data_IF_967708083704
#
_entry.id   IF_967708083704
#
_cell.length_a   1.000
_cell.length_b   1.000
_cell.length_c   1.000
_cell.angle_alpha   90.00
_cell.angle_beta   90.00
_cell.angle_gamma   90.00
#
_symmetry.space_group_name_H-M   'P 1'
#
loop_
_entity.id
_entity.type
_entity.pdbx_description
1 polymer ?
#
# COMPACT_ATOMS: atom_id res chain seq x y z
N UNK A 1 -22.66 -34.28 9.40
CA UNK A 1 -22.57 -32.81 9.66
C UNK A 1 -21.46 -32.17 9.50
N UNK A 2 -21.43 -30.96 8.63
CA UNK A 2 -20.12 -30.26 8.78
C UNK A 2 -20.72 -29.75 9.64
N UNK A 3 -19.99 -29.39 10.79
CA UNK A 3 -20.04 -28.32 11.58
C UNK A 3 -18.66 -27.21 11.38
N UNK A 4 -20.37 -25.65 11.41
CA UNK A 4 -19.99 -24.88 10.96
C UNK A 4 -19.49 -23.67 11.95
N UNK A 5 -19.45 -23.51 13.44
CA UNK A 5 -19.22 -22.70 14.19
C UNK A 5 -18.34 -23.20 15.20
N UNK A 6 -18.10 -22.32 15.65
CA UNK A 6 -16.60 -22.44 17.48
C UNK A 6 -16.92 -21.26 18.34
N UNK A 7 -16.69 -21.53 19.54
CA UNK A 7 -16.82 -20.86 20.39
C UNK A 7 -16.92 -19.16 20.56
N UNK A 8 -16.02 -18.40 19.68
CA UNK A 8 -16.22 -17.22 19.41
C UNK A 8 -17.12 -16.85 18.25
N UNK A 9 -17.47 -17.72 17.51
CA UNK A 9 -18.23 -17.32 16.29
C UNK A 9 -19.44 -16.50 16.71
N UNK A 10 -19.60 -15.34 16.50
CA UNK A 10 -20.50 -14.42 16.24
C UNK A 10 -20.97 -13.61 18.01
N UNK A 11 -19.54 -13.92 18.57
CA UNK A 11 -19.43 -13.13 20.02
C UNK A 11 -20.31 -11.42 20.29
N UNK A 12 -21.09 -11.64 20.72
CA UNK A 12 -21.18 -9.65 21.12
C UNK A 12 -20.69 -8.69 20.69
N UNK A 13 -19.17 -8.94 21.25
CA UNK A 13 -18.44 -7.63 20.96
C UNK A 13 -18.21 -7.68 19.60
N UNK A 14 -17.95 -8.64 18.66
CA UNK A 14 -17.64 -9.33 17.22
C UNK A 14 -18.69 -8.73 16.69
N UNK A 15 -20.32 -9.48 17.12
CA UNK A 15 -21.44 -8.05 16.32
C UNK A 15 -21.28 -6.99 16.51
N UNK A 16 -21.29 -6.05 17.77
CA UNK A 16 -21.73 -4.88 18.02
C UNK A 16 -20.34 -4.45 17.24
N UNK A 17 -18.98 -4.40 16.72
CA UNK A 17 -17.71 -4.17 16.20
C UNK A 17 -18.65 -4.18 14.83
N UNK A 18 -18.89 -5.31 14.13
CA UNK A 18 -19.28 -5.51 12.92
C UNK A 18 -20.51 -4.30 12.04
N UNK A 19 -21.46 -4.13 13.09
CA UNK A 19 -22.53 -3.44 13.05
C UNK A 19 -21.78 -2.01 12.87
N UNK A 20 -20.79 -1.37 13.95
CA UNK A 20 -20.30 0.14 13.82
C UNK A 20 -19.53 -0.09 12.80
N UNK A 21 -18.96 -1.23 12.13
CA UNK A 21 -18.04 -0.63 11.03
C UNK A 21 -18.89 -0.70 9.44
N UNK A 22 -19.64 -1.42 9.68
CA UNK A 22 -19.91 -1.35 8.08
C UNK A 22 -21.44 -0.44 8.36
N UNK A 23 -22.07 0.58 8.91
CA UNK A 23 -22.93 1.16 9.12
C UNK A 23 -22.40 3.20 9.79
N UNK A 24 -21.22 3.21 9.89
CA UNK A 24 -20.74 4.05 10.75
C UNK A 24 -19.14 4.46 10.58
N UNK A 25 -18.20 3.46 9.85
CA UNK A 25 -16.89 3.60 9.85
C UNK A 25 -16.84 3.33 7.75
N UNK A 26 -17.13 2.21 7.45
CA UNK A 26 -16.48 1.95 6.24
C UNK A 26 -17.93 2.36 5.24
N UNK A 27 -18.03 3.13 5.38
CA UNK A 27 -19.20 3.65 4.64
C UNK A 27 -18.91 4.16 3.05
N UNK A 28 -19.88 4.21 2.02
CA UNK A 28 -19.59 4.71 0.80
C UNK A 28 -18.59 5.64 0.53
N UNK A 29 -18.80 6.92 1.50
CA UNK A 29 -18.50 8.05 1.27
C UNK A 29 -16.80 7.76 1.72
N UNK A 30 -16.13 7.14 2.61
CA UNK A 30 -15.68 7.06 3.63
C UNK A 30 -14.45 6.06 2.85
N UNK A 31 -14.95 5.02 2.07
CA UNK A 31 -14.36 4.16 0.46
C UNK A 31 -13.91 5.78 -0.14
N UNK A 32 -14.74 6.23 -0.49
CA UNK A 32 -14.47 7.30 -1.73
C UNK A 32 -13.24 8.05 -1.73
N UNK A 33 -13.38 8.54 -0.29
CA UNK A 33 -11.97 9.33 0.60
C UNK A 33 -10.94 8.23 0.39
N UNK A 34 -11.07 6.99 0.96
CA UNK A 34 -9.85 6.02 0.76
C UNK A 34 -9.09 5.92 -1.09
N UNK A 35 -9.89 5.77 -2.16
CA UNK A 35 -9.40 6.02 -2.87
C UNK A 35 -8.88 6.60 -3.65
N UNK A 36 -9.20 7.79 -2.96
CA UNK A 36 -8.96 9.51 -3.86
C UNK A 36 -7.39 9.30 -3.33
N UNK A 37 -7.13 8.73 -2.04
CA UNK A 37 -5.89 9.23 -1.06
C UNK A 37 -4.95 8.02 -1.75
N UNK A 38 -5.55 6.95 -2.02
CA UNK A 38 -4.64 5.79 -3.30
C UNK A 38 -4.46 6.27 -3.94
N UNK A 39 -5.13 7.09 -4.90
CA UNK A 39 -4.68 7.60 -6.52
C UNK A 39 -3.82 8.40 -6.49
N UNK A 40 -3.66 9.68 -5.87
CA UNK A 40 -2.80 9.97 -5.00
C UNK A 40 -1.65 10.11 -4.74
N UNK A 41 -1.30 9.04 -3.87
CA UNK A 41 -0.23 7.86 -3.06
C UNK A 41 0.73 7.56 -4.66
N UNK A 42 -0.78 6.82 -5.61
CA UNK A 42 -0.33 6.07 -6.87
C UNK A 42 1.01 7.11 -8.07
N UNK A 43 0.01 8.15 -8.11
CA UNK A 43 0.63 9.83 -8.93
C UNK A 43 1.70 9.91 -8.31
N UNK A 44 1.77 10.00 -7.46
CA UNK A 44 3.30 10.41 -6.44
C UNK A 44 4.29 9.68 -6.40
N UNK A 45 4.06 7.83 -6.60
CA UNK A 45 5.06 7.39 -7.09
C UNK A 45 5.78 7.17 -8.79
N UNK A 46 4.58 7.57 -9.07
CA UNK A 46 5.02 7.18 -11.28
C UNK A 46 5.59 8.25 -10.90
N UNK A 47 5.18 9.96 -10.33
CA UNK A 47 5.70 10.36 -10.72
C UNK A 47 6.90 10.29 -10.23
N UNK A 48 7.89 10.13 -9.36
CA UNK A 48 8.75 9.85 -8.73
C UNK A 48 9.55 9.27 -9.23
N UNK A 49 9.14 7.56 -9.70
CA UNK A 49 9.82 6.72 -10.48
C UNK A 49 10.25 7.34 -12.26
N UNK A 50 8.70 7.30 -12.65
CA UNK A 50 9.38 8.86 -13.99
C UNK A 50 10.75 9.90 -14.10
N UNK A 51 10.34 10.74 -12.98
CA UNK A 51 11.32 11.32 -13.11
C UNK A 51 12.92 11.19 -12.74
N UNK A 52 13.37 10.12 -12.34
CA UNK A 52 14.18 9.36 -12.00
C UNK A 52 14.53 8.47 -13.66
N UNK A 53 13.75 8.20 -14.18
CA UNK A 53 14.04 7.43 -15.54
C UNK A 53 14.18 6.12 -14.90
N UNK A 54 13.59 5.42 -13.97
CA UNK A 54 13.90 4.27 -13.64
C UNK A 54 12.66 3.25 -14.16
N UNK A 55 13.27 1.92 -14.45
CA UNK A 55 11.88 1.29 -15.09
C UNK A 55 10.97 0.39 -14.55
N UNK A 56 10.67 1.11 -13.30
CA UNK A 56 9.91 0.58 -12.29
C UNK A 56 8.56 0.97 -12.94
N UNK A 57 7.38 0.11 -12.06
CA UNK A 57 5.54 0.23 -12.49
C UNK A 57 4.87 0.62 -11.13
N UNK A 58 4.01 1.01 -10.92
CA UNK A 58 3.03 1.63 -9.72
C UNK A 58 2.17 0.52 -10.03
N UNK A 59 1.63 -0.26 -9.11
CA UNK A 59 0.28 -0.78 -8.86
C UNK A 59 -0.45 0.24 -8.45
N UNK A 60 -1.65 0.26 -9.09
CA UNK A 60 -2.97 1.22 -8.29
C UNK A 60 -4.25 0.45 -8.89
N UNK A 61 -4.60 -0.52 -7.14
CA UNK A 61 -5.51 -1.18 -6.90
C UNK A 61 -6.64 -0.15 -5.96
N UNK A 62 -7.36 0.68 -6.50
CA UNK A 62 -8.34 1.51 -5.54
C UNK A 62 -7.83 2.41 -4.29
N UNK A 63 -7.26 2.31 -2.84
CA UNK A 63 -6.98 2.40 -1.81
C UNK A 63 -5.68 2.54 -1.74
N UNK A 64 -4.77 1.33 -2.78
CA UNK A 64 -3.49 0.57 -2.98
C UNK A 64 -2.91 0.66 -3.96
N UNK A 65 -1.65 1.40 -3.29
CA UNK A 65 -0.65 1.73 -4.38
C UNK A 65 0.57 1.09 -3.79
N UNK A 66 1.54 0.97 -5.11
CA UNK A 66 2.66 0.57 -4.38
C UNK A 66 4.01 0.47 -5.47
N UNK A 67 4.97 0.47 -5.28
CA UNK A 67 6.24 0.41 -6.52
C UNK A 67 6.39 -1.29 -6.72
N UNK A 68 6.07 -1.44 -7.99
CA UNK A 68 7.30 -3.00 -8.86
C UNK A 68 8.25 -2.39 -9.11
N UNK A 69 9.10 -3.17 -8.77
CA UNK A 69 10.81 -2.91 -9.11
C UNK A 69 11.04 -3.71 -10.60
N UNK A 70 10.34 -3.53 -11.44
CA UNK A 70 10.29 -4.08 -13.05
C UNK A 70 9.34 -3.69 -14.02
N UNK A 71 9.86 -3.41 -15.13
CA UNK A 71 9.19 -3.05 -16.14
C UNK A 71 7.85 -3.23 -16.73
N UNK A 72 6.81 -3.98 -15.31
CA UNK A 72 5.66 -4.33 -16.47
C UNK A 72 4.45 -4.68 -14.80
N UNK A 73 3.69 -4.47 -14.72
CA UNK A 73 3.19 -5.04 -13.65
C UNK A 73 2.75 -6.51 -13.80
N UNK A 74 3.40 -7.62 -13.14
CA UNK A 74 2.71 -8.87 -13.13
C UNK A 74 1.14 -9.39 -13.50
N UNK A 75 1.21 -10.20 -14.00
CA UNK A 75 0.00 -10.97 -14.31
C UNK A 75 -0.94 -12.30 -13.62
N UNK A 76 0.78 -12.74 -13.31
CA UNK A 76 0.52 -14.15 -12.36
C UNK A 76 1.44 -14.04 -11.61
N UNK A 77 1.76 -15.20 -10.60
CA UNK A 77 2.26 -14.94 -9.57
C UNK A 77 3.78 -15.69 -9.82
N UNK A 78 3.93 -16.17 -11.00
CA UNK A 78 5.35 -16.68 -12.05
C UNK A 78 6.08 -15.31 -12.49
N UNK A 79 5.44 -14.82 -12.76
CA UNK A 79 5.72 -12.73 -13.21
C UNK A 79 5.91 -12.32 -11.92
N UNK A 80 5.22 -12.24 -11.64
CA UNK A 80 5.82 -11.43 -9.82
C UNK A 80 6.98 -12.26 -9.45
N UNK A 81 7.31 -13.15 -9.26
CA UNK A 81 8.09 -14.13 -8.55
C UNK A 81 9.61 -13.86 -9.75
N UNK A 82 9.66 -13.81 -10.78
CA UNK A 82 10.65 -13.48 -11.78
C UNK A 82 11.20 -11.94 -11.61
N UNK A 83 10.11 -11.41 -11.74
CA UNK A 83 10.45 -10.13 -11.15
C UNK A 83 10.82 -9.49 -9.85
N UNK A 84 10.90 -10.02 -8.91
CA UNK A 84 11.14 -10.11 -7.37
C UNK A 84 12.46 -9.37 -7.03
N UNK A 85 12.54 -8.30 -6.34
CA UNK A 85 13.66 -7.79 -5.99
C UNK A 85 13.65 -7.46 -4.29
N UNK A 86 13.85 -8.16 -3.40
CA UNK A 86 14.00 -8.35 -2.00
C UNK A 86 14.97 -7.85 -1.26
N UNK A 87 15.79 -7.36 -1.66
CA UNK A 87 16.79 -6.33 -1.02
C UNK A 87 16.71 -5.44 -1.25
N UNK A 88 16.17 -4.44 -2.53
CA UNK A 88 15.49 -3.49 -3.08
C UNK A 88 14.46 -2.51 -1.68
N UNK A 89 13.27 -4.00 -1.87
CA UNK A 89 12.35 -3.59 -1.21
C UNK A 89 12.37 -3.68 0.32
N UNK A 90 13.47 -4.78 1.24
CA UNK A 90 13.67 -4.63 2.47
C UNK A 90 14.28 -3.19 2.89
N UNK A 91 15.43 -2.64 1.56
CA UNK A 91 15.75 -1.20 1.85
C UNK A 91 14.42 -0.38 2.03
N UNK A 92 14.23 -0.24 1.16
CA UNK A 92 12.94 0.62 1.23
C UNK A 92 12.36 0.71 2.29
N UNK A 93 11.79 -0.21 2.56
CA UNK A 93 11.02 -0.62 3.93
C UNK A 93 11.48 0.10 5.13
N UNK A 94 13.06 -0.53 5.11
CA UNK A 94 13.97 0.16 6.17
C UNK A 94 14.10 1.73 6.31
N UNK A 95 14.29 2.60 5.27
CA UNK A 95 14.21 3.62 4.41
C UNK A 95 13.15 4.66 5.01
N UNK A 96 12.01 3.55 4.91
CA UNK A 96 10.36 4.47 5.22
C UNK A 96 10.49 4.39 6.55
N UNK A 97 10.82 2.99 7.02
CA UNK A 97 10.43 3.25 8.77
C UNK A 97 11.41 4.18 9.93
N UNK A 98 12.51 4.65 9.21
CA UNK A 98 13.45 5.80 10.00
C UNK A 98 12.97 7.05 10.10
N UNK A 99 12.04 7.16 8.58
CA UNK A 99 11.37 8.75 8.29
C UNK A 99 10.25 8.47 8.80
N UNK A 100 9.49 7.56 9.60
CA UNK A 100 8.03 7.72 10.38
C UNK A 100 7.27 6.85 9.76
N UNK A 101 7.47 6.29 8.73
CA UNK A 101 6.48 5.75 7.24
C UNK A 101 6.85 4.14 7.58
N UNK A 102 5.34 3.49 7.79
CA UNK A 102 5.62 1.84 8.30
C UNK A 102 5.03 0.97 7.47
N UNK A 103 5.27 0.33 6.78
CA UNK A 103 5.25 -0.56 5.60
C UNK A 103 5.32 -1.94 6.06
N UNK A 104 3.66 -2.48 6.18
CA UNK A 104 3.19 -3.80 6.71
C UNK A 104 3.23 -4.76 5.87
N UNK A 105 3.51 -4.49 4.29
CA UNK A 105 3.06 -5.85 3.11
C UNK A 105 4.25 -5.52 2.28
N UNK A 106 5.28 -6.53 2.24
CA UNK A 106 6.70 -5.91 1.06
C UNK A 106 6.13 -5.75 -0.76
N UNK A 107 5.23 -6.84 -0.70
CA UNK A 107 4.84 -6.95 -2.39
C UNK A 107 3.82 -6.37 -2.98
N UNK A 108 2.86 -5.89 -2.10
CA UNK A 108 1.68 -4.54 -2.67
C UNK A 108 1.53 -3.04 -2.07
N UNK A 109 2.71 -2.66 -1.54
CA UNK A 109 2.54 -1.49 -0.54
C UNK A 109 1.64 -1.17 -0.18
N UNK A 110 1.33 -0.11 0.66
CA UNK A 110 0.30 0.43 1.16
C UNK A 110 -0.91 0.50 1.12
N UNK A 111 -2.06 0.36 1.57
CA UNK A 111 -3.20 0.49 1.68
C UNK A 111 -3.91 1.62 2.35
N UNK A 112 -4.76 3.03 1.70
CA UNK A 112 -4.66 3.84 2.59
C UNK A 112 -6.14 3.64 3.18
N UNK A 113 -5.94 3.69 4.52
CA UNK A 113 -6.98 3.67 5.79
C UNK A 113 -8.24 4.43 5.28
N UNK A 114 -9.42 3.93 5.66
CA UNK A 114 -10.39 5.22 6.25
C UNK A 114 -10.22 6.29 6.49
N UNK A 115 -9.38 6.27 8.01
CA UNK A 115 -8.69 7.28 8.54
C UNK A 115 -7.92 7.98 7.65
N UNK A 116 -7.31 7.56 7.02
CA UNK A 116 -5.65 8.44 6.66
C UNK A 116 -6.39 9.65 5.80
N UNK A 117 -4.90 10.72 5.87
CA UNK A 117 -4.90 11.85 5.29
C UNK A 117 -4.43 12.22 4.17
N UNK A 118 -4.19 13.58 3.63
CA UNK A 118 -3.74 14.07 2.63
C UNK A 118 -2.15 14.09 3.31
N UNK A 119 -2.24 14.19 3.92
CA UNK A 119 -0.67 14.46 4.74
C UNK A 119 0.08 13.32 4.79
N UNK A 120 -0.58 11.94 5.45
CA UNK A 120 0.05 10.84 5.63
C UNK A 120 0.77 10.36 4.08
N UNK A 121 -0.17 10.67 3.13
CA UNK A 121 0.10 10.36 1.39
C UNK A 121 1.16 11.15 1.19
N UNK A 122 1.41 12.71 1.54
CA UNK A 122 2.61 13.40 0.92
C UNK A 122 3.75 12.74 2.05
N UNK A 123 3.42 12.29 3.08
CA UNK A 123 4.74 11.78 3.77
C UNK A 123 5.13 11.17 3.64
N UNK A 124 4.23 9.49 3.21
CA UNK A 124 4.77 8.61 2.06
C UNK A 124 5.42 9.62 0.76
N UNK A 125 4.82 9.68 -0.23
CA UNK A 125 5.63 9.95 -1.29
C UNK A 125 6.62 10.79 -1.15
N UNK A 126 6.79 11.76 -0.17
CA UNK A 126 8.23 12.53 0.17
C UNK A 126 9.78 11.33 0.46
N UNK A 127 9.02 10.64 1.40
CA UNK A 127 9.91 9.39 2.09
C UNK A 127 10.39 8.46 0.89
N UNK A 128 9.64 8.12 -0.26
CA UNK A 128 9.59 7.52 -1.46
C UNK A 128 10.61 8.31 -2.16
N UNK A 129 10.34 9.40 -2.62
CA UNK A 129 10.94 10.07 -3.48
C UNK A 129 12.57 10.58 -3.08
N UNK A 130 12.71 10.89 -1.40
CA UNK A 130 14.19 10.55 -0.82
C UNK A 130 14.80 9.32 -1.15
N UNK A 131 14.15 8.19 -0.70
CA UNK A 131 14.82 7.20 -1.29
C UNK A 131 14.89 7.03 -2.60
N UNK A 132 14.30 7.16 -4.14
CA UNK A 132 14.61 6.91 -5.00
C UNK A 132 15.69 7.92 -5.35
N UNK A 133 15.86 8.85 -5.03
CA UNK A 133 17.08 10.36 -5.17
C UNK A 133 18.45 9.30 -4.53
N UNK A 134 18.21 8.78 -3.37
CA UNK A 134 19.38 8.71 -2.74
C UNK A 134 20.03 6.90 -3.72
N UNK A 135 18.94 6.23 -4.13
CA UNK A 135 19.45 4.87 -4.32
C UNK A 135 20.23 4.99 -5.93
N UNK A 136 19.42 6.33 -6.32
CA UNK A 136 20.23 6.48 -8.14
C UNK A 136 21.35 7.44 -7.74
N UNK A 137 21.16 8.09 -6.75
CA UNK A 137 22.92 8.99 -6.40
C UNK A 137 23.96 7.98 -6.47
N UNK A 138 23.53 6.75 -6.16
CA UNK A 138 24.77 5.73 -4.97
C UNK A 138 25.28 4.89 -6.75
N UNK A 139 24.76 5.38 -7.59
CA UNK A 139 25.97 4.70 -9.51
C UNK A 139 26.77 5.72 -9.51
#
# INVERSE_FOLDING_TARGET
ELATGGTLFGNALSMAAARAALTEVLTPAAYEHAADLGAELADGLEDAVDEAGLPWRVQRLWPRSGVSFSRRLARDAAEADADAQPELNALLRLYLASRGVWEAISTAGPAMSVAATRADVAAYVAAFRAFVADVVAAD
#
